data_IF_134941874329
#
_entry.id   IF_134941874329
#
_cell.length_a   1.000
_cell.length_b   1.000
_cell.length_c   1.000
_cell.angle_alpha   90.00
_cell.angle_beta   90.00
_cell.angle_gamma   90.00
#
_symmetry.space_group_name_H-M   'P 1'
#
loop_
_entity.id
_entity.type
_entity.pdbx_description
1 polymer ?
#
# COMPACT_ATOMS: atom_id res chain seq x y z
N UNK A 1 -15.18 -51.86 16.31
CA UNK A 1 -14.60 -50.20 15.95
C UNK A 1 -13.71 -50.74 14.93
N UNK A 2 -14.23 -49.92 13.59
CA UNK A 2 -13.44 -49.96 12.56
C UNK A 2 -12.67 -48.60 12.85
N UNK A 3 -11.76 -47.98 12.84
CA UNK A 3 -10.71 -46.96 12.87
C UNK A 3 -10.06 -47.19 11.68
N UNK A 4 -10.48 -46.06 10.74
CA UNK A 4 -10.05 -45.67 9.66
C UNK A 4 -9.12 -44.30 9.58
N UNK A 5 -7.98 -44.99 9.67
CA UNK A 5 -6.74 -44.18 10.05
C UNK A 5 -6.76 -43.09 8.49
N UNK A 6 -7.05 -43.30 7.69
CA UNK A 6 -7.15 -42.18 6.82
C UNK A 6 -7.93 -41.09 6.80
N UNK A 7 -9.04 -41.15 7.24
CA UNK A 7 -9.89 -40.11 7.72
C UNK A 7 -9.52 -39.07 8.65
N UNK A 8 -8.95 -39.90 10.02
CA UNK A 8 -8.32 -39.17 10.69
C UNK A 8 -7.60 -38.09 10.07
N UNK A 9 -6.35 -38.90 9.49
CA UNK A 9 -5.49 -38.07 8.75
C UNK A 9 -5.48 -37.41 7.71
N UNK A 10 -6.64 -37.02 7.28
CA UNK A 10 -6.91 -36.05 6.08
C UNK A 10 -7.44 -35.43 7.04
N UNK A 11 -8.52 -35.44 8.02
CA UNK A 11 -8.98 -34.89 9.01
C UNK A 11 -7.89 -33.47 10.13
N UNK A 12 -6.56 -34.54 10.25
CA UNK A 12 -5.64 -33.50 10.40
C UNK A 12 -4.96 -33.02 9.69
N UNK A 13 -5.38 -32.92 7.90
CA UNK A 13 -4.29 -32.08 7.32
C UNK A 13 -5.39 -31.24 7.12
N UNK A 14 -6.75 -31.54 7.23
CA UNK A 14 -7.74 -29.93 6.75
C UNK A 14 -8.15 -28.82 8.02
N UNK A 15 -7.80 -29.93 9.56
CA UNK A 15 -7.26 -29.19 10.24
C UNK A 15 -6.12 -28.11 10.63
N UNK A 16 -4.81 -28.93 10.36
CA UNK A 16 -3.64 -28.44 9.93
C UNK A 16 -3.68 -27.02 9.04
N UNK A 17 -4.72 -27.20 7.69
CA UNK A 17 -4.73 -26.01 7.16
C UNK A 17 -5.50 -24.88 7.42
N UNK A 18 -5.41 -24.39 7.73
CA UNK A 18 -6.13 -22.81 8.84
C UNK A 18 -6.45 -21.97 7.32
N UNK A 19 -8.13 -22.83 7.59
CA UNK A 19 -8.62 -21.71 6.66
C UNK A 19 -8.96 -20.43 6.38
N UNK A 20 -8.34 -19.98 7.82
CA UNK A 20 -8.46 -18.43 8.12
C UNK A 20 -7.34 -18.00 7.76
N UNK A 21 -6.37 -18.43 7.56
CA UNK A 21 -4.79 -18.35 6.69
C UNK A 21 -5.13 -18.09 5.32
N UNK A 22 -5.56 -19.14 5.15
CA UNK A 22 -6.15 -18.99 3.20
C UNK A 22 -7.40 -17.97 2.79
N UNK A 23 -8.42 -17.74 3.76
CA UNK A 23 -9.15 -16.87 3.49
C UNK A 23 -8.35 -15.51 3.77
N UNK A 24 -7.44 -14.78 4.89
CA UNK A 24 -6.89 -13.70 4.99
C UNK A 24 -6.01 -13.24 4.01
N UNK A 25 -5.47 -14.71 3.40
CA UNK A 25 -4.29 -14.33 2.16
C UNK A 25 -5.31 -14.10 0.85
N UNK A 26 -6.33 -14.64 0.93
CA UNK A 26 -7.29 -14.60 -0.70
C UNK A 26 -7.94 -12.62 -0.31
N UNK A 27 -7.86 -12.17 1.05
CA UNK A 27 -8.69 -11.05 1.34
C UNK A 27 -7.70 -9.83 1.32
N UNK A 28 -6.36 -10.50 1.11
CA UNK A 28 -5.93 -9.18 1.10
C UNK A 28 -5.11 -8.96 -0.78
N UNK A 29 -5.34 -9.86 -1.14
CA UNK A 29 -4.91 -9.98 -2.53
C UNK A 29 -6.19 -8.95 -3.20
N UNK A 30 -7.73 -9.17 -2.81
CA UNK A 30 -8.84 -8.18 -3.60
C UNK A 30 -8.51 -6.89 -2.47
N UNK A 31 -8.06 -6.78 -1.32
CA UNK A 31 -7.54 -5.16 -1.01
C UNK A 31 -6.59 -4.83 -1.77
N UNK A 32 -5.73 -4.88 -2.28
CA UNK A 32 -4.34 -4.49 -2.79
C UNK A 32 -5.08 -3.99 -4.95
N UNK A 33 -5.74 -4.73 -5.49
CA UNK A 33 -6.56 -4.28 -6.48
C UNK A 33 -7.74 -3.04 -6.24
N UNK A 34 -8.17 -2.93 -5.56
CA UNK A 34 -8.97 -2.45 -5.08
C UNK A 34 -8.05 -0.64 -4.76
N UNK A 35 -6.83 -0.94 -3.72
CA UNK A 35 -5.85 0.12 -3.65
C UNK A 35 -5.36 0.39 -4.38
N UNK A 36 -5.00 -0.20 -5.69
CA UNK A 36 -4.17 0.08 -7.11
C UNK A 36 -4.70 0.77 -7.80
N UNK A 37 -6.47 0.45 -7.93
CA UNK A 37 -7.46 1.35 -8.55
C UNK A 37 -7.55 3.08 -7.96
N UNK A 38 -7.64 2.67 -6.45
CA UNK A 38 -7.89 4.54 -5.98
C UNK A 38 -6.85 5.03 -6.10
N UNK A 39 -5.48 4.58 -5.83
CA UNK A 39 -4.47 5.35 -6.34
C UNK A 39 -4.11 5.69 -7.81
N UNK A 40 -4.20 5.28 -8.83
CA UNK A 40 -4.56 5.43 -10.07
C UNK A 40 -5.59 6.91 -10.57
N UNK A 41 -6.80 6.73 -9.60
CA UNK A 41 -7.53 7.70 -9.66
C UNK A 41 -6.99 8.93 -8.98
N UNK A 42 -6.28 8.67 -8.22
CA UNK A 42 -5.85 9.63 -7.09
C UNK A 42 -4.31 11.35 -8.08
N UNK A 43 -3.70 10.22 -8.58
CA UNK A 43 -2.77 10.02 -9.43
C UNK A 43 -3.24 11.03 -10.90
N UNK A 44 -4.59 10.61 -11.29
CA UNK A 44 -5.13 11.14 -12.30
C UNK A 44 -5.66 12.80 -12.40
N UNK A 45 -5.61 13.31 -10.58
CA UNK A 45 -5.89 14.51 -10.39
C UNK A 45 -4.96 15.29 -10.67
N UNK A 46 -4.04 14.76 -10.18
CA UNK A 46 -2.61 15.89 -10.69
C UNK A 46 -1.46 15.54 -11.79
N UNK A 47 -2.31 14.68 -12.44
CA UNK A 47 -1.32 14.34 -14.23
C UNK A 47 -2.39 14.25 -15.52
N UNK A 48 -2.31 15.14 -15.99
CA UNK A 48 -3.23 15.21 -16.82
C UNK A 48 -2.59 13.56 -17.82
N UNK A 49 -1.69 13.81 -18.12
CA UNK A 49 -1.40 12.79 -19.10
C UNK A 49 -1.86 11.22 -18.34
N UNK A 50 -1.60 10.70 -17.48
CA UNK A 50 -2.34 9.39 -16.67
C UNK A 50 -3.82 9.80 -16.95
N UNK A 51 -4.58 10.65 -16.56
CA UNK A 51 -5.91 11.10 -16.73
C UNK A 51 -6.16 10.90 -18.66
N UNK A 52 -5.59 10.88 -19.23
CA UNK A 52 -5.43 10.71 -20.70
C UNK A 52 -5.51 9.15 -21.20
N UNK A 53 -4.66 8.63 -20.62
CA UNK A 53 -3.83 6.91 -20.99
C UNK A 53 -4.97 6.16 -19.96
N UNK A 54 -5.86 6.41 -18.71
CA UNK A 54 -6.52 5.70 -17.83
C UNK A 54 -7.61 5.69 -18.87
N UNK A 55 -8.26 6.63 -19.04
CA UNK A 55 -9.33 6.99 -20.61
C UNK A 55 -9.25 6.30 -21.75
N UNK A 56 -7.88 5.88 -22.07
CA UNK A 56 -8.06 5.12 -23.66
C UNK A 56 -8.05 3.97 -22.54
N UNK A 57 -7.80 3.54 -21.62
CA UNK A 57 -7.71 1.97 -21.38
C UNK A 57 -9.18 1.57 -21.25
N UNK A 58 -9.75 2.55 -20.13
CA UNK A 58 -11.23 2.60 -20.04
C UNK A 58 -12.55 2.15 -21.67
N UNK A 59 -11.32 3.12 -22.55
CA UNK A 59 -12.40 2.87 -23.77
C UNK A 59 -11.52 1.58 -24.83
N UNK A 60 -10.77 1.07 -24.38
CA UNK A 60 -10.07 -0.14 -24.72
C UNK A 60 -10.68 -1.18 -24.43
N UNK A 61 -11.11 -1.08 -22.78
CA UNK A 61 -11.66 -2.00 -22.16
C UNK A 61 -13.08 -2.49 -22.64
N UNK A 62 -13.55 -1.22 -22.65
CA UNK A 62 -15.14 -0.84 -22.75
C UNK A 62 -15.60 -1.64 -24.45
N UNK A 63 -14.76 -1.28 -25.29
CA UNK A 63 -14.34 -2.09 -26.84
C UNK A 63 -14.14 -3.22 -26.60
N UNK A 64 -13.45 -4.06 -25.99
CA UNK A 64 -13.27 -5.99 -25.79
C UNK A 64 -14.10 -6.18 -25.34
N UNK A 65 -14.67 -5.56 -24.45
CA UNK A 65 -16.02 -6.34 -23.37
C UNK A 65 -17.32 -6.22 -24.70
N UNK A 66 -17.34 -5.15 -25.48
CA UNK A 66 -18.91 -4.95 -26.44
C UNK A 66 -18.50 -6.29 -27.37
N UNK A 67 -17.11 -6.12 -27.79
CA UNK A 67 -16.42 -7.34 -29.13
C UNK A 67 -16.65 -8.96 -28.51
N UNK A 68 -16.51 -9.20 -27.31
CA UNK A 68 -16.49 -10.17 -26.52
C UNK A 68 -18.06 -10.76 -26.74
N UNK A 69 -19.17 -9.71 -26.42
CA UNK A 69 -20.36 -10.39 -26.49
C UNK A 69 -21.26 -10.27 -27.87
N UNK A 70 -20.73 -9.63 -28.96
CA UNK A 70 -20.98 -9.67 -30.25
C UNK A 70 -20.32 -10.51 -31.19
N UNK A 71 -18.95 -10.83 -31.19
CA UNK A 71 -18.37 -11.67 -32.14
C UNK A 71 -18.72 -13.49 -31.40
N UNK A 72 -17.98 -13.74 -32.94
CA UNK A 72 -17.63 -15.37 -32.75
C UNK A 72 -16.42 -15.92 -31.89
N UNK A 73 -16.66 -17.40 -31.38
CA UNK A 73 -16.06 -18.07 -30.34
C UNK A 73 -14.67 -18.15 -30.66
N UNK A 74 -13.71 -17.55 -31.94
CA UNK A 74 -12.68 -17.11 -32.76
C UNK A 74 -12.27 -16.35 -33.79
N UNK A 75 -12.64 -14.72 -33.11
CA UNK A 75 -12.82 -13.82 -33.81
C UNK A 75 -11.21 -13.11 -33.43
N UNK A 76 -10.29 -13.11 -34.40
CA UNK A 76 -8.97 -12.44 -34.42
C UNK A 76 -9.12 -10.53 -33.76
N UNK A 77 -10.41 -10.32 -34.23
CA UNK A 77 -10.64 -9.00 -33.75
C UNK A 77 -10.67 -8.69 -32.09
N UNK A 78 -11.11 -9.63 -32.14
CA UNK A 78 -10.81 -10.03 -30.66
C UNK A 78 -9.98 -10.06 -29.11
N UNK A 79 -8.96 -10.73 -30.26
CA UNK A 79 -7.37 -10.78 -29.70
C UNK A 79 -6.88 -10.01 -29.82
N UNK A 80 -7.13 -9.04 -30.99
CA UNK A 80 -6.37 -7.52 -31.09
C UNK A 80 -6.87 -6.76 -30.28
N UNK A 81 -8.54 -6.84 -29.72
CA UNK A 81 -8.88 -5.90 -28.45
C UNK A 81 -8.47 -6.33 -27.46
N UNK A 82 -8.19 -7.49 -27.28
CA UNK A 82 -7.29 -7.84 -26.14
C UNK A 82 -5.96 -7.23 -25.99
N UNK A 83 -4.91 -7.60 -26.59
CA UNK A 83 -4.07 -6.73 -27.00
C UNK A 83 -3.83 -5.10 -26.77
N UNK A 84 -4.78 -4.30 -27.39
CA UNK A 84 -4.92 -3.01 -27.23
C UNK A 84 -5.16 -2.87 -25.43
N UNK A 85 -5.88 -3.47 -24.66
CA UNK A 85 -6.46 -3.29 -23.62
C UNK A 85 -4.96 -3.33 -22.78
N UNK A 86 -4.03 -4.57 -22.91
CA UNK A 86 -3.33 -4.97 -22.26
C UNK A 86 -2.12 -3.92 -22.37
N UNK A 87 -1.99 -3.48 -23.93
CA UNK A 87 -0.96 -2.27 -24.01
C UNK A 87 -1.46 -0.58 -23.26
N UNK A 88 -2.65 -0.68 -23.40
CA UNK A 88 -2.89 0.81 -22.45
C UNK A 88 -3.01 0.76 -21.19
N UNK A 89 -2.98 -0.68 -20.95
CA UNK A 89 -2.53 -0.75 -18.98
C UNK A 89 -1.55 -1.06 -18.74
N UNK A 90 -0.28 -0.94 -19.95
CA UNK A 90 0.97 -1.08 -19.56
C UNK A 90 1.55 0.38 -18.96
N UNK A 91 0.75 1.02 -20.22
CA UNK A 91 1.00 2.84 -20.63
C UNK A 91 1.05 3.30 -19.20
N UNK A 92 -0.41 2.97 -18.59
CA UNK A 92 -1.01 3.11 -17.33
C UNK A 92 -0.34 3.28 -16.39
N UNK A 93 0.26 1.90 -16.22
CA UNK A 93 1.06 1.36 -15.09
C UNK A 93 2.16 1.84 -14.79
N UNK A 94 3.28 2.09 -16.36
CA UNK A 94 4.57 2.41 -16.05
C UNK A 94 4.19 4.14 -15.85
N UNK A 95 3.18 4.69 -16.29
CA UNK A 95 3.40 6.27 -16.01
C UNK A 95 3.04 6.47 -14.58
N UNK A 96 2.06 5.77 -13.82
CA UNK A 96 1.73 5.22 -11.80
C UNK A 96 3.25 4.94 -11.30
N UNK A 97 4.22 4.09 -11.80
CA UNK A 97 5.46 3.66 -11.64
C UNK A 97 6.51 5.39 -11.77
N UNK A 98 6.10 5.99 -12.81
CA UNK A 98 6.77 7.40 -12.94
C UNK A 98 6.61 8.31 -11.79
N UNK A 99 5.33 8.50 -11.43
CA UNK A 99 4.89 9.34 -10.54
C UNK A 99 5.08 9.12 -9.03
N UNK A 100 5.20 7.90 -8.49
CA UNK A 100 5.32 7.15 -7.47
C UNK A 100 7.08 7.51 -7.35
N UNK A 101 8.05 7.99 -8.35
CA UNK A 101 8.86 8.29 -7.95
C UNK A 101 9.07 9.94 -8.11
N UNK A 102 8.20 10.52 -8.34
CA UNK A 102 8.42 11.76 -8.47
C UNK A 102 7.82 12.63 -7.60
N UNK A 103 8.82 13.04 -6.90
CA UNK A 103 8.73 13.26 -5.55
C UNK A 103 7.49 15.05 -5.40
N UNK A 104 7.44 15.56 -6.69
CA UNK A 104 6.62 16.76 -6.56
C UNK A 104 5.22 16.05 -7.17
N UNK A 105 4.99 15.18 -7.68
CA UNK A 105 3.75 14.64 -8.29
C UNK A 105 3.06 14.27 -6.67
N UNK A 106 3.74 13.35 -6.02
CA UNK A 106 3.33 12.67 -4.91
C UNK A 106 3.23 13.47 -3.88
N UNK A 107 3.83 14.62 -3.53
CA UNK A 107 3.73 16.12 -2.88
C UNK A 107 2.14 16.60 -2.94
N UNK A 108 1.59 16.91 -4.34
CA UNK A 108 0.90 17.37 -4.71
C UNK A 108 -0.46 16.05 -4.22
N UNK A 109 -0.55 15.15 -4.80
CA UNK A 109 -1.42 14.30 -4.22
C UNK A 109 -1.45 13.90 -2.97
N UNK A 110 -0.53 14.17 -1.94
CA UNK A 110 -0.82 13.66 -0.83
C UNK A 110 -1.44 15.45 0.06
N UNK A 111 -1.46 16.40 -0.47
CA UNK A 111 -1.93 17.61 -0.10
C UNK A 111 -3.60 17.39 -1.01
N UNK A 112 -3.52 16.89 -1.99
CA UNK A 112 -5.39 16.67 -2.67
C UNK A 112 -5.73 15.97 -1.02
N UNK A 113 -5.14 14.94 -1.37
CA UNK A 113 -5.77 13.85 -0.13
C UNK A 113 -5.93 14.60 1.07
N UNK A 114 -5.48 14.95 1.47
CA UNK A 114 -5.04 15.85 2.76
C UNK A 114 -6.59 16.93 2.68
N UNK A 115 -6.78 17.64 1.64
CA UNK A 115 -8.05 18.23 1.55
C UNK A 115 -9.34 17.76 1.22
N UNK A 116 -9.32 16.58 0.93
CA UNK A 116 -10.48 15.69 0.50
C UNK A 116 -10.59 14.83 1.82
N UNK A 117 -9.53 14.70 2.90
CA UNK A 117 -10.44 14.07 4.20
C UNK A 117 -11.86 14.85 4.82
N UNK A 118 -12.68 14.69 5.04
CA UNK A 118 -13.66 15.13 5.35
C UNK A 118 -13.26 15.56 6.73
N UNK A 119 -13.86 17.03 6.78
CA UNK A 119 -13.68 17.28 7.92
C UNK A 119 -14.54 17.25 9.00
N UNK A 120 -13.75 15.77 10.07
CA UNK A 120 -14.95 15.60 10.72
C UNK A 120 -15.77 16.85 11.49
N UNK A 121 -16.83 17.18 11.49
CA UNK A 121 -17.33 18.41 12.53
C UNK A 121 -16.78 18.63 13.84
N UNK A 122 -15.49 19.20 13.69
CA UNK A 122 -15.22 20.00 14.79
C UNK A 122 -16.16 21.17 15.38
N UNK A 123 -17.22 20.82 15.04
CA UNK A 123 -18.38 21.62 14.83
C UNK A 123 -19.89 21.82 16.16
N UNK A 124 -19.26 20.80 16.89
CA UNK A 124 -20.19 20.56 18.38
C UNK A 124 -19.71 20.47 19.22
N UNK A 125 -18.16 20.38 19.33
CA UNK A 125 -17.55 21.08 20.79
C UNK A 125 -16.76 22.36 20.74
N UNK A 126 -17.29 23.48 19.71
CA UNK A 126 -17.29 25.19 19.64
C UNK A 126 -18.01 25.31 19.94
N UNK A 127 -19.68 25.02 20.13
CA UNK A 127 -20.14 26.31 20.15
C UNK A 127 -20.54 26.73 22.45
N UNK A 128 -20.59 25.26 22.74
CA UNK A 128 -20.12 25.65 24.73
C UNK A 128 -18.72 26.23 24.98
N UNK A 129 -17.97 26.09 24.18
CA UNK A 129 -16.89 26.69 24.68
C UNK A 129 -16.72 28.36 24.56
N UNK A 130 -17.66 28.84 22.99
CA UNK A 130 -17.30 30.28 22.92
C UNK A 130 -18.34 31.16 24.22
N UNK A 131 -19.51 30.26 24.09
CA UNK A 131 -20.03 31.01 25.07
C UNK A 131 -19.76 31.56 26.66
N UNK A 132 -18.69 30.29 27.12
CA UNK A 132 -17.82 30.53 28.26
C UNK A 132 -16.83 31.25 28.17
N UNK A 133 -16.04 31.31 26.98
CA UNK A 133 -14.70 32.12 26.87
C UNK A 133 -15.39 33.87 26.77
N UNK A 134 -16.56 34.14 26.24
CA UNK A 134 -17.19 35.61 25.85
C UNK A 134 -17.30 36.16 27.78
N UNK A 135 -17.97 35.45 28.43
CA UNK A 135 -18.52 35.79 29.80
C UNK A 135 -16.92 35.78 30.55
N UNK A 136 -15.62 35.30 30.47
CA UNK A 136 -14.39 35.71 31.06
C UNK A 136 -13.61 37.02 30.52
N UNK A 137 -14.04 37.39 29.60
CA UNK A 137 -13.44 38.31 28.72
C UNK A 137 -13.57 39.65 29.70
N UNK A 138 -14.73 39.52 30.47
CA UNK A 138 -15.56 40.59 31.36
C UNK A 138 -14.68 40.80 32.68
N UNK A 139 -13.92 40.09 33.30
CA UNK A 139 -13.14 40.18 34.67
C UNK A 139 -11.44 39.90 34.45
N UNK A 140 -10.39 41.32 34.28
CA UNK A 140 -9.49 41.04 34.15
C UNK A 140 -8.63 40.37 35.17
N UNK A 141 -7.42 40.23 35.04
CA UNK A 141 -6.38 39.41 35.64
C UNK A 141 -5.25 38.89 34.60
N UNK A 142 -4.19 39.39 33.67
CA UNK A 142 -2.81 39.26 34.65
C UNK A 142 -2.24 37.86 34.49
N UNK A 143 -1.03 37.85 33.96
CA UNK A 143 0.05 37.24 34.15
C UNK A 143 0.13 35.35 34.18
N UNK A 144 0.91 35.32 33.65
CA UNK A 144 2.15 33.88 33.44
C UNK A 144 1.75 32.87 33.81
N UNK A 145 1.57 31.62 32.61
CA UNK A 145 1.35 30.53 32.73
C UNK A 145 2.74 29.60 32.08
N UNK A 146 3.79 29.96 32.22
CA UNK A 146 5.34 29.32 32.58
C UNK A 146 5.92 28.42 33.05
N UNK A 147 4.78 28.37 33.74
CA UNK A 147 5.13 27.44 34.84
C UNK A 147 4.49 26.63 35.90
N UNK A 148 3.36 25.83 35.18
CA UNK A 148 2.52 25.05 35.47
C UNK A 148 3.99 23.45 34.95
N UNK A 149 4.12 22.88 36.16
CA UNK A 149 5.08 21.24 36.10
C UNK A 149 4.13 20.46 35.30
N UNK A 150 3.29 20.39 35.59
CA UNK A 150 2.77 19.48 35.13
C UNK A 150 2.25 19.76 33.02
N UNK A 151 2.22 20.86 32.81
CA UNK A 151 1.80 20.95 31.57
C UNK A 151 2.92 20.61 30.37
N UNK A 152 4.64 20.93 32.01
CA UNK A 152 5.58 20.83 31.47
C UNK A 152 6.08 19.23 31.26
N UNK A 153 5.70 18.17 32.06
CA UNK A 153 5.92 17.07 32.20
C UNK A 153 4.97 16.23 31.14
N UNK A 154 3.57 16.93 30.71
CA UNK A 154 3.06 16.56 29.55
C UNK A 154 3.99 16.19 28.18
N UNK A 155 4.27 17.86 28.20
CA UNK A 155 5.31 17.81 26.83
C UNK A 155 6.46 17.10 26.58
N UNK A 156 7.09 16.68 27.72
CA UNK A 156 8.35 16.25 28.09
C UNK A 156 7.96 14.38 27.84
N UNK A 157 7.06 14.33 28.62
CA UNK A 157 6.59 12.89 28.00
C UNK A 157 5.60 12.65 26.35
N UNK A 158 5.29 13.59 25.66
CA UNK A 158 4.98 13.79 24.64
C UNK A 158 6.33 13.14 23.43
N UNK A 159 7.56 13.93 23.74
CA UNK A 159 8.60 13.82 23.15
C UNK A 159 9.16 12.59 23.32
N UNK A 160 8.89 12.41 24.90
CA UNK A 160 9.94 10.64 24.93
C UNK A 160 9.70 9.99 24.26
N UNK A 161 7.85 9.71 23.97
CA UNK A 161 7.35 8.74 23.22
C UNK A 161 7.14 8.70 21.65
N UNK A 162 7.76 10.11 21.04
CA UNK A 162 8.15 10.42 19.77
C UNK A 162 9.15 9.93 19.62
N UNK A 163 10.49 10.36 20.30
CA UNK A 163 11.76 9.41 20.40
C UNK A 163 11.31 7.81 19.75
N UNK A 164 11.11 7.58 21.01
CA UNK A 164 11.28 5.85 21.30
C UNK A 164 10.36 5.57 19.71
N UNK A 165 9.47 6.05 19.41
CA UNK A 165 8.39 5.76 17.95
C UNK A 165 9.68 5.77 17.08
N UNK A 166 10.35 6.88 16.74
CA UNK A 166 11.21 6.85 15.92
C UNK A 166 13.01 6.24 15.95
N UNK A 167 13.10 5.79 16.85
CA UNK A 167 14.06 5.09 17.23
C UNK A 167 14.12 3.80 16.63
N UNK A 168 12.26 3.03 17.23
CA UNK A 168 12.15 1.83 16.34
C UNK A 168 12.27 1.45 14.72
N UNK A 169 11.85 2.76 14.71
CA UNK A 169 11.27 2.80 12.79
C UNK A 169 12.87 2.81 12.29
N UNK A 170 14.03 3.20 13.09
CA UNK A 170 15.27 3.43 12.61
C UNK A 170 15.88 1.91 12.73
N UNK A 171 15.47 1.31 13.79
CA UNK A 171 16.19 0.28 14.41
C UNK A 171 15.58 -1.36 13.33
N UNK A 172 14.61 -1.04 12.75
CA UNK A 172 13.26 -1.98 11.56
C UNK A 172 14.41 -1.78 10.14
N UNK A 173 14.51 -0.25 10.12
CA UNK A 173 14.82 -0.34 8.57
C UNK A 173 16.60 -0.85 8.88
N UNK A 174 17.60 -0.27 9.68
CA UNK A 174 18.42 -1.26 9.58
C UNK A 174 18.93 -2.82 9.63
N UNK A 175 17.41 -3.22 10.74
CA UNK A 175 17.27 -4.58 10.00
C UNK A 175 16.69 -5.40 8.97
N UNK A 176 15.66 -4.79 8.53
CA UNK A 176 15.77 -4.69 6.87
C UNK A 176 16.87 -4.78 6.06
N UNK A 177 17.70 -2.99 5.95
CA UNK A 177 18.79 -3.65 5.43
C UNK A 177 19.97 -4.97 5.49
N UNK A 178 19.85 -5.36 7.01
CA UNK A 178 21.37 -6.13 7.09
C UNK A 178 21.11 -7.50 6.62
N UNK A 179 19.83 -7.60 6.49
CA UNK A 179 18.92 -9.12 6.12
C UNK A 179 19.02 -8.99 4.95
N UNK A 180 18.76 -7.67 4.22
CA UNK A 180 19.02 -8.02 2.56
C UNK A 180 20.67 -8.15 2.07
N UNK A 181 21.60 -7.43 2.46
CA UNK A 181 22.32 -7.55 2.72
C UNK A 181 22.95 -8.94 2.84
N UNK A 182 23.12 -9.65 4.05
CA UNK A 182 23.37 -11.24 4.00
C UNK A 182 23.05 -11.73 3.10
N UNK A 183 21.26 -11.82 2.63
CA UNK A 183 20.56 -12.65 1.52
C UNK A 183 21.86 -12.36 -0.05
N UNK A 184 21.99 -10.97 0.08
CA UNK A 184 22.55 -10.74 -1.50
C UNK A 184 24.22 -11.56 -1.30
N UNK A 185 24.89 -11.82 -0.18
CA UNK A 185 26.43 -12.04 -0.52
C UNK A 185 26.17 -13.71 0.17
N UNK A 186 25.11 -14.34 0.21
CA UNK A 186 24.52 -15.40 0.70
C UNK A 186 24.32 -16.29 -0.95
N UNK A 187 23.71 -15.39 -1.94
CA UNK A 187 23.11 -15.33 -3.54
C UNK A 187 24.51 -15.39 -4.49
N UNK A 188 25.24 -14.15 -3.52
CA UNK A 188 26.60 -13.94 -4.92
C UNK A 188 27.49 -15.37 -4.13
N UNK A 189 28.03 -15.93 -3.40
CA UNK A 189 28.75 -16.99 -2.81
C UNK A 189 27.80 -18.51 -3.48
N UNK A 190 26.86 -18.60 -3.51
CA UNK A 190 25.92 -19.55 -4.53
C UNK A 190 26.30 -19.90 -5.54
N UNK A 191 26.03 -18.56 -6.50
CA UNK A 191 26.58 -18.32 -7.82
C UNK A 191 28.05 -18.94 -7.89
N UNK A 192 28.95 -18.87 -7.22
CA UNK A 192 30.55 -19.03 -6.95
C UNK A 192 30.24 -20.53 -6.91
N UNK A 193 29.94 -21.49 -6.06
CA UNK A 193 29.38 -22.72 -5.92
C UNK A 193 28.98 -23.65 -6.83
N UNK A 194 28.21 -22.84 -8.13
CA UNK A 194 27.02 -23.44 -8.77
C UNK A 194 28.16 -23.28 -10.25
N UNK A 195 29.16 -22.07 -10.57
CA UNK A 195 29.80 -22.09 -11.78
C UNK A 195 31.17 -22.82 -11.24
N UNK A 196 31.70 -23.17 -9.88
CA UNK A 196 32.55 -24.22 -10.10
C UNK A 196 32.49 -25.48 -10.47
N UNK A 197 30.65 -26.08 -9.85
CA UNK A 197 30.37 -26.94 -10.38
C UNK A 197 30.36 -27.65 -11.90
N UNK A 198 29.85 -26.56 -12.53
CA UNK A 198 29.64 -26.74 -13.78
C UNK A 198 31.03 -26.80 -14.66
N UNK A 199 32.19 -26.23 -14.11
CA UNK A 199 33.58 -26.32 -14.33
C UNK A 199 34.02 -27.57 -14.06
N UNK A 200 33.61 -28.49 -13.33
CA UNK A 200 34.56 -29.41 -12.72
C UNK A 200 34.11 -30.97 -13.43
N UNK A 201 32.38 -30.50 -13.53
CA UNK A 201 31.81 -31.43 -15.07
C UNK A 201 32.35 -31.64 -16.52
N UNK A 202 32.73 -30.81 -17.01
CA UNK A 202 32.81 -30.49 -18.01
C UNK A 202 34.37 -30.87 -18.40
N UNK A 203 34.95 -30.91 -17.43
CA UNK A 203 36.36 -31.60 -17.35
C UNK A 203 36.77 -32.58 -17.48
N UNK A 204 35.60 -33.37 -16.71
CA UNK A 204 35.33 -35.18 -16.41
C UNK A 204 34.83 -36.01 -17.92
N UNK A 205 34.00 -34.93 -18.68
CA UNK A 205 33.18 -36.07 -20.22
C UNK A 205 34.70 -35.83 -21.17
#
# INVERSE_FOLDING_TARGET
MKFNPLEDVLNSIVEQFDLQAITSLAEEDHSKGNAELDEISLYCEVDPLLADLYKEYKNAKSQHESLKKTAPKNDPMLDVAADMVDSAWCMVTTRVLELREDEDATEMMAMRMAQQAPSFPADEARDETEKKRAKISASGGSLAHDKDPEFIALLKRQKEIDEARNKTRHDDFIFCFLMFYIAQRWASKAKDYTSSLHHSFAQAA
#
